data_IF_582737490633
#
_entry.id   IF_582737490633
#
_cell.length_a   1.000
_cell.length_b   1.000
_cell.length_c   1.000
_cell.angle_alpha   90.00
_cell.angle_beta   90.00
_cell.angle_gamma   90.00
#
_symmetry.space_group_name_H-M   'P 1'
#
loop_
_entity.id
_entity.type
_entity.pdbx_description
1 polymer ?
#
# COMPACT_ATOMS: atom_id res chain seq x y z
N UNK A 1 -0.80 -9.98 8.19
CA UNK A 1 -0.62 -8.90 8.05
C UNK A 1 1.02 -8.27 8.99
N UNK A 2 1.40 -7.81 7.92
CA UNK A 2 3.04 -7.56 8.45
C UNK A 2 2.99 -5.53 8.60
N UNK A 3 3.25 -5.30 9.37
CA UNK A 3 3.10 -3.63 10.00
C UNK A 3 4.40 -3.11 10.21
N UNK A 4 4.65 -1.83 9.87
CA UNK A 4 6.17 -1.15 10.21
C UNK A 4 5.44 -0.52 11.78
N UNK A 5 6.75 -0.65 12.70
CA UNK A 5 6.98 -0.57 14.00
C UNK A 5 6.08 0.99 14.12
N UNK A 6 5.87 1.86 12.73
CA UNK A 6 4.98 2.99 13.19
C UNK A 6 3.77 3.57 12.45
N UNK A 7 3.17 2.13 12.74
CA UNK A 7 1.75 2.03 12.28
C UNK A 7 0.83 2.07 13.62
N UNK A 8 0.08 2.62 13.48
CA UNK A 8 -1.12 3.00 14.39
C UNK A 8 -2.22 2.95 13.49
N UNK A 9 -3.11 1.73 13.93
CA UNK A 9 -4.37 0.92 13.91
C UNK A 9 -5.07 0.79 15.31
N UNK A 10 -6.52 1.10 15.22
CA UNK A 10 -7.22 1.01 16.40
C UNK A 10 -7.86 -1.28 16.08
N UNK A 11 -7.48 -1.33 17.10
CA UNK A 11 -8.01 -2.81 17.56
C UNK A 11 -9.20 -3.59 16.42
N UNK A 12 -10.51 -2.88 16.78
CA UNK A 12 -11.35 -3.17 15.57
C UNK A 12 -11.14 -3.15 13.71
N UNK A 13 -10.19 -2.37 13.72
CA UNK A 13 -10.14 -2.34 12.18
C UNK A 13 -9.05 -2.98 11.30
N UNK A 14 -8.08 -4.04 12.17
CA UNK A 14 -7.43 -5.04 12.60
C UNK A 14 -8.34 -6.61 12.21
N UNK A 15 -9.62 -6.68 12.66
CA UNK A 15 -11.05 -7.78 12.66
C UNK A 15 -11.54 -7.20 10.95
N UNK A 16 -11.77 -5.86 11.26
CA UNK A 16 -12.44 -5.49 9.61
C UNK A 16 -11.64 -5.71 8.47
N UNK A 17 -10.52 -5.63 8.51
CA UNK A 17 -9.30 -5.56 7.49
C UNK A 17 -9.31 -7.42 6.80
N UNK A 18 -9.28 -8.31 8.24
CA UNK A 18 -9.65 -9.46 8.18
C UNK A 18 -10.85 -10.23 7.57
N UNK A 19 -11.90 -9.53 7.94
CA UNK A 19 -13.08 -9.77 7.58
C UNK A 19 -13.41 -9.28 5.90
N UNK A 20 -12.60 -7.78 5.42
CA UNK A 20 -12.55 -7.73 3.99
C UNK A 20 -11.98 -8.37 3.28
N UNK A 21 -10.65 -8.56 3.66
CA UNK A 21 -9.63 -9.94 2.66
C UNK A 21 -10.53 -11.01 2.30
N UNK A 22 -11.42 -11.82 2.51
CA UNK A 22 -12.72 -12.71 2.64
C UNK A 22 -13.58 -12.53 1.97
N UNK A 23 -14.63 -11.23 2.27
CA UNK A 23 -15.45 -10.51 1.95
C UNK A 23 -15.27 -10.60 0.24
N UNK A 24 -14.16 -10.40 -0.09
CA UNK A 24 -13.91 -9.78 -1.34
C UNK A 24 -13.01 -10.64 -2.13
N UNK A 25 -12.69 -11.65 -1.15
CA UNK A 25 -11.72 -12.70 -1.92
C UNK A 25 -10.53 -12.26 -2.22
N UNK A 26 -9.67 -11.31 -1.51
CA UNK A 26 -8.39 -10.61 -1.83
C UNK A 26 -7.53 -11.51 -1.47
N UNK A 27 -6.38 -11.46 -2.31
CA UNK A 27 -5.02 -12.25 -2.12
C UNK A 27 -3.91 -11.27 -1.31
N UNK A 28 -4.28 -9.88 -1.74
CA UNK A 28 -3.35 -8.77 -0.67
C UNK A 28 -4.38 -7.38 -0.82
N UNK A 29 -4.20 -7.21 0.42
CA UNK A 29 -4.73 -5.37 0.94
C UNK A 29 -3.84 -4.83 1.88
N UNK A 30 -4.13 -3.93 2.26
CA UNK A 30 -3.66 -2.44 2.66
C UNK A 30 -4.65 -1.77 3.21
N UNK A 31 -4.77 -1.82 4.40
CA UNK A 31 -5.75 -0.67 5.50
C UNK A 31 -5.08 1.03 4.73
N UNK A 32 -6.35 1.30 4.44
CA UNK A 32 -6.08 3.01 3.87
C UNK A 32 -5.15 4.05 4.60
N UNK A 33 -4.34 4.45 4.59
CA UNK A 33 -4.13 5.87 4.63
C UNK A 33 -4.52 6.75 5.04
N UNK A 34 -4.59 7.46 7.02
CA UNK A 34 -5.74 8.35 7.21
C UNK A 34 -4.83 9.49 6.68
N UNK A 35 -5.48 10.42 6.34
CA UNK A 35 -4.85 12.25 5.77
C UNK A 35 -3.72 12.89 6.88
N UNK A 36 -3.67 11.97 7.64
CA UNK A 36 -2.61 12.27 8.90
C UNK A 36 -1.01 11.97 8.90
N UNK A 37 -1.39 10.59 7.75
CA UNK A 37 -0.42 9.52 7.58
C UNK A 37 0.59 10.80 6.76
N UNK A 38 1.92 10.18 6.97
CA UNK A 38 3.25 10.71 6.20
C UNK A 38 3.12 9.10 5.06
N UNK A 39 2.98 9.78 3.74
CA UNK A 39 2.83 8.83 2.51
C UNK A 39 3.61 8.73 1.16
N UNK A 40 3.94 7.95 0.64
CA UNK A 40 4.42 8.02 -0.70
C UNK A 40 3.45 8.21 -2.21
N UNK A 41 2.47 7.79 -2.18
CA UNK A 41 1.41 7.67 -2.86
C UNK A 41 0.05 7.77 -2.30
N UNK A 42 -0.75 8.69 -3.01
CA UNK A 42 -1.78 9.35 -3.30
C UNK A 42 -3.11 8.03 -3.25
N UNK A 43 -2.35 7.43 -3.64
CA UNK A 43 -3.40 6.25 -4.36
C UNK A 43 -3.98 5.13 -2.49
N UNK A 44 -2.88 5.07 -1.84
CA UNK A 44 -2.75 4.86 -0.31
C UNK A 44 -3.73 5.26 0.37
N UNK A 45 -3.82 6.90 0.35
CA UNK A 45 -4.59 7.80 1.42
C UNK A 45 -6.17 7.50 1.28
N UNK A 46 -7.09 7.29 2.17
CA UNK A 46 -8.30 7.18 1.88
C UNK A 46 -9.18 8.39 1.25
N UNK A 47 -9.82 7.33 0.58
CA UNK A 47 -10.63 8.07 -0.06
C UNK A 47 -12.50 7.82 0.52
N UNK A 48 -13.03 8.63 1.21
CA UNK A 48 -13.84 8.41 2.19
C UNK A 48 -15.37 8.12 1.11
N UNK A 49 -15.27 8.30 0.13
CA UNK A 49 -16.32 7.92 -0.90
C UNK A 49 -16.50 6.16 -1.42
N UNK A 50 -15.54 5.87 -0.84
CA UNK A 50 -15.26 4.18 -0.69
C UNK A 50 -15.14 3.29 0.14
N UNK A 51 -15.95 1.89 -0.25
CA UNK A 51 -15.50 0.42 0.61
C UNK A 51 -14.05 0.41 0.56
N UNK A 52 -14.14 0.04 -0.82
CA UNK A 52 -12.54 -0.40 -1.55
C UNK A 52 -12.35 0.00 -2.68
N UNK A 53 -10.95 0.23 -2.73
CA UNK A 53 -11.10 0.54 -4.42
C UNK A 53 -9.46 -0.68 -4.95
N UNK A 54 -9.82 -1.12 -6.28
CA UNK A 54 -9.04 -2.27 -6.72
C UNK A 54 -7.75 -1.90 -7.04
N UNK A 55 -6.85 -2.37 -6.89
CA UNK A 55 -5.44 -1.68 -8.03
C UNK A 55 -4.15 -2.99 -8.15
N UNK A 56 -3.32 -2.46 -8.76
CA UNK A 56 -2.49 -3.13 -8.91
C UNK A 56 -1.24 -2.93 -7.76
N UNK A 57 -1.64 -2.06 -6.70
CA UNK A 57 -0.28 -2.08 -5.83
C UNK A 57 -0.54 -1.70 -4.44
N UNK A 58 -0.16 -2.42 -3.81
CA UNK A 58 -0.22 -2.19 -1.99
C UNK A 58 1.14 -2.10 -1.79
N UNK A 59 1.39 -1.03 -0.51
CA UNK A 59 2.93 -0.54 -0.13
C UNK A 59 3.71 -2.11 0.99
N UNK A 60 4.96 -1.44 1.07
CA UNK A 60 5.24 -2.69 2.09
C UNK A 60 5.20 -2.19 3.35
N UNK A 61 4.50 -1.20 3.48
CA UNK A 61 4.62 -0.80 4.90
C UNK A 61 3.76 -1.19 5.99
N UNK A 62 2.84 -1.94 5.34
CA UNK A 62 1.26 -2.81 5.94
C UNK A 62 0.36 -3.59 4.97
N UNK A 63 1.05 -4.36 4.45
CA UNK A 63 -0.04 -5.19 3.34
C UNK A 63 -0.42 -6.44 4.47
N UNK A 64 -1.74 -6.71 3.74
CA UNK A 64 -1.95 -7.98 4.18
C UNK A 64 -2.46 -8.91 3.07
N UNK A 65 -1.39 -9.91 3.69
CA UNK A 65 -1.20 -11.31 2.26
C UNK A 65 -1.37 -12.25 2.94
N UNK A 66 -2.63 -13.11 2.34
CA UNK A 66 -3.05 -14.30 1.95
C UNK A 66 -2.13 -15.98 2.10
N UNK A 67 -2.21 -16.65 2.90
CA UNK A 67 -1.01 -17.12 3.45
C UNK A 67 0.01 -17.67 2.32
N UNK A 68 -1.04 -18.21 0.90
CA UNK A 68 -0.20 -18.33 -0.58
C UNK A 68 0.39 -17.58 -0.75
N UNK A 69 0.37 -16.44 -1.06
CA UNK A 69 1.22 -15.31 -1.24
C UNK A 69 2.33 -14.93 -0.73
N UNK A 70 2.12 -15.48 1.14
CA UNK A 70 3.10 -15.23 1.37
C UNK A 70 4.42 -16.42 1.13
N UNK A 71 3.95 -17.65 1.07
CA UNK A 71 4.11 -18.99 0.80
C UNK A 71 5.52 -18.65 -0.21
N UNK A 72 4.86 -17.39 -1.31
CA UNK A 72 5.40 -17.16 -3.12
C UNK A 72 6.41 -16.52 -2.76
N UNK A 73 6.20 -15.34 -1.25
CA UNK A 73 7.34 -14.05 -1.60
C UNK A 73 8.36 -14.47 -0.50
N UNK A 74 8.27 -15.81 0.29
CA UNK A 74 9.12 -16.00 1.16
C UNK A 74 10.64 -16.20 0.89
N UNK A 75 11.27 -16.15 -0.49
CA UNK A 75 12.02 -16.55 -1.01
C UNK A 75 12.81 -14.91 -1.36
N UNK A 76 11.96 -13.52 -1.12
CA UNK A 76 12.23 -12.00 -1.67
C UNK A 76 12.75 -11.66 -0.17
N UNK A 77 11.47 -11.97 0.61
CA UNK A 77 11.98 -11.66 2.15
C UNK A 77 13.11 -12.33 3.03
N UNK A 78 13.27 -13.39 2.22
CA UNK A 78 15.16 -13.73 2.58
C UNK A 78 16.09 -13.17 2.01
N UNK A 79 16.86 -12.34 2.45
CA UNK A 79 17.86 -11.29 2.08
C UNK A 79 17.37 -9.94 1.75
N UNK A 80 15.91 -9.57 2.02
CA UNK A 80 15.72 -8.07 1.76
C UNK A 80 15.48 -7.62 3.50
N UNK A 81 16.05 -6.58 3.70
CA UNK A 81 16.69 -5.62 4.90
C UNK A 81 15.37 -4.36 4.81
N UNK A 82 15.07 -4.16 4.14
CA UNK A 82 13.85 -2.92 4.35
C UNK A 82 12.69 -3.16 3.65
N UNK A 83 12.65 -4.30 2.76
CA UNK A 83 11.61 -4.38 2.18
C UNK A 83 11.48 -3.76 0.80
N UNK A 84 12.23 -3.09 0.33
CA UNK A 84 12.07 -1.86 -0.68
C UNK A 84 12.28 -2.62 -2.21
N UNK A 85 10.76 -2.56 -3.03
CA UNK A 85 10.36 -3.29 -4.14
C UNK A 85 9.81 -4.70 -3.68
N UNK A 86 9.62 -5.00 -2.49
CA UNK A 86 8.91 -5.93 -2.30
C UNK A 86 7.21 -5.51 -2.95
N UNK A 87 6.67 -4.63 -2.85
CA UNK A 87 5.56 -4.07 -3.32
C UNK A 87 5.06 -3.90 -4.90
N UNK A 88 6.42 -4.29 -5.45
CA UNK A 88 6.55 -4.42 -7.32
C UNK A 88 6.37 -5.59 -7.17
N UNK A 89 7.02 -7.00 -6.62
CA UNK A 89 6.91 -7.82 -6.92
C UNK A 89 5.49 -8.65 -6.61
N UNK A 90 5.00 -8.38 -5.43
CA UNK A 90 3.77 -9.39 -5.53
C UNK A 90 2.76 -8.73 -6.16
N UNK A 91 3.14 -7.06 -6.72
CA UNK A 91 2.24 -6.82 -7.90
C UNK A 91 2.49 -6.95 -9.05
N UNK A 92 3.52 -7.67 -9.64
CA UNK A 92 3.79 -8.37 -10.68
C UNK A 92 3.52 -9.72 -10.50
N UNK A 93 3.50 -10.39 -9.48
CA UNK A 93 2.84 -11.74 -9.75
C UNK A 93 1.54 -12.09 -9.48
N UNK A 94 0.67 -10.98 -9.00
CA UNK A 94 -1.37 -11.24 -8.85
C UNK A 94 -1.70 -10.31 -9.91
N UNK A 95 -0.94 -9.47 -10.86
CA UNK A 95 -1.36 -8.91 -12.00
C UNK A 95 -2.28 -9.14 -12.88
N UNK A 96 -2.71 -10.86 -12.85
CA UNK A 96 -3.73 -11.49 -13.97
C UNK A 96 -4.22 -11.35 -13.06
N UNK A 97 -4.70 -10.94 -12.16
CA UNK A 97 -5.88 -10.92 -11.68
C UNK A 97 -6.29 -9.81 -10.33
N UNK A 98 -6.56 -8.55 -11.46
CA UNK A 98 -7.03 -7.30 -10.92
C UNK A 98 -7.97 -7.10 -9.93
N UNK A 99 -8.52 -8.06 -9.73
CA UNK A 99 -9.72 -7.89 -8.37
C UNK A 99 -9.34 -8.15 -6.92
N UNK A 100 -7.93 -8.62 -7.17
CA UNK A 100 -7.20 -9.42 -5.59
C UNK A 100 -6.54 -8.98 -4.71
N UNK A 101 -6.28 -7.42 -5.52
CA UNK A 101 -5.52 -6.61 -4.56
C UNK A 101 -5.96 -5.22 -4.77
N UNK A 102 -6.28 -4.73 -3.58
CA UNK A 102 -6.99 -3.74 -2.73
C UNK A 102 -6.07 -2.82 -2.01
N UNK A 103 -6.46 -1.33 -1.98
CA UNK A 103 -6.80 -0.19 -0.61
C UNK A 103 -7.93 -0.68 -0.22
N UNK A 104 -8.14 -1.13 1.28
CA UNK A 104 -9.57 -0.76 2.19
C UNK A 104 -9.94 0.26 2.89
N UNK A 105 -10.71 1.36 2.25
CA UNK A 105 -10.91 2.25 2.57
C UNK A 105 -11.76 2.63 3.97
N UNK A 106 -12.50 1.20 4.43
CA UNK A 106 -13.46 1.74 5.36
C UNK A 106 -12.54 0.95 6.41
N UNK A 107 -11.34 0.60 6.15
CA UNK A 107 -10.06 0.27 7.30
C UNK A 107 -8.83 1.32 7.16
N UNK A 108 -8.71 2.16 8.49
CA UNK A 108 -8.13 3.00 8.03
C UNK A 108 -6.96 2.99 9.29
N UNK A 109 -5.80 3.48 8.82
CA UNK A 109 -3.99 2.93 9.51
C UNK A 109 -3.74 4.70 9.45
N UNK A 110 -2.86 4.97 10.35
CA UNK A 110 -1.73 5.95 10.26
C UNK A 110 -0.43 6.03 10.22
N UNK A 111 0.29 6.21 9.47
CA UNK A 111 1.88 6.25 9.03
C UNK A 111 2.48 7.13 10.33
N UNK A 112 3.13 7.07 11.01
CA UNK A 112 3.24 8.19 12.34
C UNK A 112 4.61 8.90 12.13
N UNK A 113 5.68 8.21 10.91
CA UNK A 113 6.66 8.60 11.06
C UNK A 113 7.28 9.35 9.93
N UNK A 114 8.01 10.03 9.24
CA UNK A 114 8.44 10.64 8.39
C UNK A 114 9.11 9.53 7.70
N UNK A 115 8.86 9.06 6.47
CA UNK A 115 9.70 8.39 5.66
C UNK A 115 11.03 8.79 5.50
N UNK A 116 12.10 6.89 5.58
CA UNK A 116 13.54 7.91 5.58
C UNK A 116 13.88 7.88 6.56
N UNK A 117 13.58 8.06 8.14
CA UNK A 117 14.03 7.74 9.31
C UNK A 117 15.28 7.03 9.66
N UNK A 118 15.15 6.42 11.11
CA UNK A 118 16.74 5.74 11.54
C UNK A 118 16.90 4.77 10.76
N UNK A 119 16.00 3.88 9.85
CA UNK A 119 16.50 3.02 9.03
C UNK A 119 17.63 3.22 7.95
N UNK A 120 17.86 4.92 7.54
CA UNK A 120 18.94 4.84 6.72
C UNK A 120 20.14 4.73 6.91
N UNK A 121 20.76 5.31 8.80
CA UNK A 121 21.38 4.68 9.48
C UNK A 121 22.23 3.76 9.50
N UNK A 122 21.14 2.79 9.71
CA UNK A 122 21.57 1.49 9.97
C UNK A 122 21.63 0.77 8.32
N UNK A 123 21.12 1.08 7.33
CA UNK A 123 21.83 1.05 5.84
C UNK A 123 23.12 1.13 5.84
N UNK A 124 23.76 2.26 5.71
CA UNK A 124 24.78 3.27 6.04
C UNK A 124 26.08 2.12 6.57
N UNK A 125 25.39 1.94 7.80
CA UNK A 125 26.66 0.84 9.01
C UNK A 125 26.48 -0.28 7.89
N UNK A 126 26.06 -1.20 7.50
CA UNK A 126 25.78 -2.33 6.43
C UNK A 126 26.36 -2.16 5.26
N UNK A 127 26.84 -0.97 4.36
CA UNK A 127 27.43 -0.67 3.11
C UNK A 127 25.83 -1.11 2.23
N UNK A 128 24.63 -1.12 2.65
CA UNK A 128 23.54 -1.30 2.05
C UNK A 128 22.71 0.06 1.70
N UNK A 129 21.93 0.43 0.37
CA UNK A 129 21.27 1.29 -0.02
C UNK A 129 19.92 0.88 -0.18
N UNK A 130 18.86 1.76 -0.06
CA UNK A 130 17.65 1.71 -0.51
C UNK A 130 17.23 1.64 -1.85
N UNK A 131 18.03 2.26 -2.75
CA UNK A 131 17.63 1.87 -4.12
C UNK A 131 18.70 0.49 -4.56
N UNK A 132 19.85 0.03 -4.07
CA UNK A 132 20.34 -1.13 -4.34
C UNK A 132 19.62 -1.81 -3.95
N UNK A 133 18.82 -2.10 -3.06
CA UNK A 133 17.63 -3.16 -2.68
C UNK A 133 16.79 -3.18 -2.86
N UNK A 134 15.82 -2.25 -3.96
CA UNK A 134 14.69 -1.64 -4.60
C UNK A 134 15.46 -2.80 -6.02
N UNK A 135 16.69 -2.21 -6.70
CA UNK A 135 17.17 -3.05 -7.71
C UNK A 135 17.62 -4.14 -7.87
N UNK A 136 17.85 -4.84 -6.79
CA UNK A 136 18.16 -6.23 -6.19
C UNK A 136 16.56 -6.77 -6.47
N UNK A 137 15.67 -6.66 -6.21
CA UNK A 137 14.83 -7.14 -5.36
C UNK A 137 13.92 -7.42 -7.05
N UNK A 138 13.98 -5.89 -7.88
CA UNK A 138 13.09 -6.37 -8.72
C UNK A 138 14.18 -7.05 -10.36
N UNK A 139 15.70 -6.78 -10.19
CA UNK A 139 16.25 -8.06 -11.19
C UNK A 139 16.10 -9.52 -10.49
N UNK A 140 15.57 -9.91 -9.68
CA UNK A 140 15.08 -11.22 -9.13
C UNK A 140 14.67 -11.74 -10.51
N UNK A 141 13.07 -10.99 -10.62
CA UNK A 141 12.34 -11.62 -11.62
C UNK A 141 12.42 -10.25 -12.81
N UNK A 142 13.56 -9.74 -13.53
CA UNK A 142 13.21 -8.91 -14.47
C UNK A 142 11.98 -7.96 -14.50
N UNK A 143 12.02 -6.80 -13.32
CA UNK A 143 10.53 -5.90 -14.01
C UNK A 143 11.24 -4.69 -13.21
N UNK A 144 10.50 -3.71 -13.87
CA UNK A 144 10.64 -2.45 -13.29
C UNK A 144 9.61 -2.14 -12.57
N UNK A 145 10.26 -0.85 -11.49
CA UNK A 145 9.32 -0.60 -10.04
C UNK A 145 7.75 -0.55 -10.75
N UNK A 146 6.90 -0.96 -10.27
CA UNK A 146 5.20 -0.93 -10.50
C UNK A 146 5.09 0.32 -9.76
N UNK A 147 4.11 1.07 -11.22
CA UNK A 147 3.44 2.60 -9.95
C UNK A 147 2.07 2.04 -9.40
N UNK A 148 1.41 2.67 -8.74
CA UNK A 148 0.09 2.04 -8.39
C UNK A 148 -0.85 3.06 -9.52
N UNK A 149 -1.74 2.34 -9.77
CA UNK A 149 -2.78 2.37 -10.56
C UNK A 149 -4.30 1.79 -9.88
N UNK A 150 -4.99 2.48 -9.80
CA UNK A 150 -6.87 2.24 -8.95
C UNK A 150 -7.54 2.05 -10.73
N UNK A 151 -7.83 0.69 -10.38
CA UNK A 151 -8.81 -0.15 -11.57
C UNK A 151 -10.22 -0.22 -11.62
N UNK A 152 -10.95 0.02 -10.40
CA UNK A 152 -11.87 -0.06 -9.87
C UNK A 152 -12.62 -0.20 -8.50
N UNK A 153 -13.44 0.88 -7.88
CA UNK A 153 -13.99 0.84 -6.54
C UNK A 153 -15.17 0.57 -6.48
N UNK A 154 -15.58 0.05 -4.94
CA UNK A 154 -16.92 -0.25 -4.41
C UNK A 154 -17.52 0.95 -3.68
N UNK A 155 -18.24 1.99 -3.54
CA UNK A 155 -18.58 3.04 -2.50
C UNK A 155 -19.48 2.15 -2.09
N UNK A 156 -19.69 3.53 -1.03
CA UNK A 156 -20.42 3.33 0.32
C UNK A 156 -22.01 2.51 0.22
N UNK A 157 -22.48 2.70 -0.97
CA UNK A 157 -23.67 2.58 -1.29
C UNK A 157 -23.82 1.13 -2.16
N UNK A 158 -22.73 0.28 -2.10
CA UNK A 158 -22.16 -0.77 -2.64
C UNK A 158 -22.14 -0.71 -4.59
N UNK A 159 -22.14 0.25 -4.60
CA UNK A 159 -22.36 0.12 -6.28
C UNK A 159 -20.81 0.39 -7.02
N UNK A 160 -20.32 -0.82 -7.58
CA UNK A 160 -19.25 -0.52 -8.19
C UNK A 160 -18.47 0.39 -9.53
N UNK A 161 -17.94 1.14 -9.18
CA UNK A 161 -17.56 2.09 -10.49
C UNK A 161 -16.25 1.72 -11.00
N UNK A 162 -16.20 2.10 -12.57
CA UNK A 162 -15.02 1.59 -13.19
C UNK A 162 -13.91 2.54 -13.02
N UNK A 163 -12.46 2.27 -13.00
CA UNK A 163 -11.73 3.53 -12.99
C UNK A 163 -11.48 5.04 -13.73
N UNK A 164 -12.41 4.99 -14.72
CA UNK A 164 -12.98 6.70 -15.09
C UNK A 164 -13.26 7.28 -13.60
N UNK A 165 -14.64 6.88 -13.38
CA UNK A 165 -15.26 7.26 -12.21
C UNK A 165 -14.70 7.58 -10.82
N UNK A 166 -13.87 6.13 -10.50
CA UNK A 166 -13.19 6.26 -9.40
C UNK A 166 -12.05 7.23 -9.33
N UNK A 167 -11.09 7.31 -10.41
CA UNK A 167 -10.10 8.67 -10.10
C UNK A 167 -10.93 10.14 -10.26
N UNK A 168 -12.12 10.13 -11.14
CA UNK A 168 -12.92 11.53 -10.59
C UNK A 168 -13.08 11.87 -8.83
N UNK A 169 -13.79 10.82 -8.65
CA UNK A 169 -14.23 10.98 -7.16
C UNK A 169 -13.05 11.30 -6.08
N UNK A 170 -11.66 10.41 -6.11
CA UNK A 170 -10.86 10.65 -5.71
C UNK A 170 -9.99 12.03 -5.84
N UNK A 171 -10.03 12.74 -7.56
CA UNK A 171 -9.66 13.53 -7.04
C UNK A 171 -10.46 15.02 -6.87
N UNK A 172 -12.10 14.59 -6.81
CA UNK A 172 -12.69 15.86 -6.13
C UNK A 172 -12.65 15.70 -4.95
N UNK A 173 -12.45 14.42 -4.14
CA UNK A 173 -12.30 14.52 -2.86
C UNK A 173 -11.19 14.80 -2.54
N UNK A 174 -9.35 14.79 -3.16
CA UNK A 174 -8.03 15.03 -2.22
C UNK A 174 -8.01 16.59 -3.16
N UNK A 175 -9.13 16.88 -3.76
CA UNK A 175 -8.60 18.47 -4.14
C UNK A 175 -9.64 18.87 -3.15
N UNK A 176 -10.71 19.08 -2.89
CA UNK A 176 -11.85 20.01 -1.35
C UNK A 176 -10.71 19.55 -0.53
N UNK A 177 -10.56 18.49 -0.19
CA UNK A 177 -9.82 18.49 1.57
C UNK A 177 -8.28 18.48 1.26
N UNK A 178 -7.50 18.76 0.73
CA UNK A 178 -5.72 18.65 0.25
C UNK A 178 -5.39 19.73 1.38
N UNK A 179 -5.73 20.61 2.39
CA UNK A 179 -5.46 21.37 3.93
C UNK A 179 -5.21 20.25 4.80
N UNK A 180 -6.23 18.61 4.81
CA UNK A 180 -6.36 18.25 5.40
C UNK A 180 -5.24 17.27 5.69
N UNK A 181 -4.30 17.39 4.61
CA UNK A 181 -3.58 16.28 4.38
C UNK A 181 -1.99 16.84 4.97
N UNK A 182 -1.65 15.86 5.61
CA UNK A 182 0.09 16.11 6.14
C UNK A 182 0.51 17.28 5.05
N UNK A 183 1.75 18.08 5.48
CA UNK A 183 2.38 18.48 4.59
C UNK A 183 4.22 17.38 4.65
N UNK A 184 3.80 16.63 3.81
CA UNK A 184 4.83 15.63 3.28
C UNK A 184 6.47 16.18 1.81
N UNK A 185 6.12 17.61 1.48
CA UNK A 185 7.24 18.37 0.82
C UNK A 185 8.37 18.49 1.18
N UNK A 186 8.56 18.29 2.63
CA UNK A 186 9.35 18.54 3.37
C UNK A 186 10.66 17.23 3.49
N UNK A 187 10.31 16.29 3.26
CA UNK A 187 10.65 14.81 3.24
C UNK A 187 11.30 14.16 1.91
N UNK A 188 11.12 15.28 0.28
CA UNK A 188 11.48 15.11 -0.56
C UNK A 188 12.70 16.02 -1.02
N UNK A 189 13.26 16.64 -0.63
CA UNK A 189 14.63 17.92 -0.66
C UNK A 189 15.34 17.62 -0.03
#
# INVERSE_FOLDING_TARGET
WFADDDIAIQGDQISKMFNAMREYDLDIAQPALSKQSYFSYLATIQCESFKIRFTNFVEVMAPCLKQEVVKEMLPFFKGSFTGMGLDSVWSYKTRKEPNKMAILDEVVMTHTRPIGGPLHEKLQQKKLTVEGELNSNLNKIGIKQIKPVIFSGIDKQQITHKKTKVSRMMAKEYFYKRKDFKDNRKILS
#
